data_IF_873865193112
#
_entry.id   IF_873865193112
#
_cell.length_a   1.000
_cell.length_b   1.000
_cell.length_c   1.000
_cell.angle_alpha   90.00
_cell.angle_beta   90.00
_cell.angle_gamma   90.00
#
_symmetry.space_group_name_H-M   'P 1'
#
loop_
_entity.id
_entity.type
_entity.pdbx_description
1 polymer ?
#
# COMPACT_ATOMS: atom_id res chain seq x y z
N UNK A 1 2.36 43.78 -65.62
CA UNK A 1 0.73 43.86 -64.92
C UNK A 1 0.30 42.74 -64.49
N UNK A 2 0.72 41.95 -65.09
CA UNK A 2 -0.09 40.44 -64.93
C UNK A 2 0.63 39.34 -64.21
N UNK A 3 2.10 39.93 -63.80
CA UNK A 3 3.29 38.67 -63.05
C UNK A 3 2.44 39.26 -61.64
N UNK A 4 2.23 39.82 -61.16
CA UNK A 4 1.96 40.14 -59.69
C UNK A 4 0.66 39.63 -59.09
N UNK A 5 -0.08 39.17 -59.76
CA UNK A 5 -0.71 38.22 -59.04
C UNK A 5 -0.26 36.73 -58.61
N UNK A 6 0.62 36.31 -59.64
CA UNK A 6 1.46 34.59 -59.43
C UNK A 6 2.62 34.94 -58.56
N UNK A 7 2.34 36.47 -57.76
CA UNK A 7 4.10 36.11 -57.21
C UNK A 7 2.93 36.26 -55.70
N UNK A 8 1.62 36.56 -55.14
CA UNK A 8 0.93 36.10 -54.40
C UNK A 8 0.92 34.54 -54.04
N UNK A 9 0.53 33.74 -54.72
CA UNK A 9 0.42 32.81 -54.06
C UNK A 9 1.83 31.78 -54.00
N UNK A 10 2.66 32.60 -54.15
CA UNK A 10 3.81 31.77 -53.43
C UNK A 10 4.03 31.71 -51.80
N UNK A 11 3.73 33.12 -51.17
CA UNK A 11 3.87 33.69 -50.17
C UNK A 11 2.69 32.24 -49.14
N UNK A 12 1.96 32.64 -49.41
CA UNK A 12 0.75 31.17 -49.15
C UNK A 12 1.77 29.95 -48.42
N UNK A 13 2.24 29.02 -49.56
CA UNK A 13 3.24 28.32 -48.77
C UNK A 13 3.87 28.37 -48.75
N UNK A 14 5.05 29.46 -47.86
CA UNK A 14 5.90 29.63 -46.84
C UNK A 14 5.56 29.44 -45.99
N UNK A 15 4.42 29.83 -45.79
CA UNK A 15 3.41 30.23 -44.30
C UNK A 15 3.12 28.79 -43.50
N UNK A 16 3.08 27.64 -44.69
CA UNK A 16 2.58 26.54 -44.20
C UNK A 16 3.66 25.64 -43.95
N UNK A 17 5.06 26.14 -43.84
CA UNK A 17 6.21 25.56 -43.65
C UNK A 17 6.47 26.30 -42.15
N UNK A 18 5.39 26.64 -41.70
CA UNK A 18 6.11 27.29 -40.16
C UNK A 18 5.54 26.50 -38.94
N UNK A 19 4.04 26.29 -39.58
CA UNK A 19 3.05 25.41 -38.71
C UNK A 19 3.32 24.42 -38.46
N UNK A 20 4.47 23.39 -39.12
CA UNK A 20 4.40 22.21 -39.42
C UNK A 20 6.02 21.90 -38.41
N UNK A 21 6.85 22.76 -37.77
CA UNK A 21 7.70 22.46 -37.03
C UNK A 21 7.01 22.82 -35.24
N UNK A 22 5.76 23.34 -35.25
CA UNK A 22 5.53 23.52 -34.20
C UNK A 22 4.97 21.85 -33.45
N UNK A 23 4.85 20.99 -34.11
CA UNK A 23 4.09 19.73 -33.68
C UNK A 23 5.00 18.77 -33.10
N UNK A 24 6.22 19.13 -33.08
CA UNK A 24 7.63 18.15 -32.69
C UNK A 24 7.74 18.20 -31.40
N UNK A 25 6.70 19.06 -30.40
CA UNK A 25 7.07 19.09 -29.03
C UNK A 25 5.73 17.72 -28.19
N UNK A 26 6.46 16.66 -29.06
CA UNK A 26 5.50 15.31 -28.15
C UNK A 26 6.50 15.42 -26.78
N UNK A 27 5.61 15.86 -25.82
CA UNK A 27 5.79 15.67 -24.32
C UNK A 27 5.55 14.35 -24.03
N UNK A 28 7.14 13.76 -24.14
CA UNK A 28 7.15 12.32 -23.51
C UNK A 28 6.55 12.74 -21.73
N UNK A 29 5.44 12.11 -21.46
CA UNK A 29 4.92 11.79 -20.48
C UNK A 29 5.41 10.37 -20.07
N UNK A 30 6.20 10.89 -19.47
CA UNK A 30 6.87 9.56 -18.54
C UNK A 30 5.45 9.24 -17.49
N UNK A 31 5.05 7.63 -17.87
CA UNK A 31 4.26 7.11 -16.50
C UNK A 31 5.12 7.37 -15.22
N UNK A 32 4.33 8.10 -14.44
CA UNK A 32 4.75 8.26 -13.05
C UNK A 32 4.40 6.79 -12.47
N UNK A 33 5.07 5.75 -12.01
CA UNK A 33 5.02 4.75 -11.37
C UNK A 33 4.32 4.99 -9.94
N UNK A 34 2.81 4.86 -10.31
CA UNK A 34 1.99 4.53 -9.25
C UNK A 34 2.61 3.96 -8.08
N UNK A 35 2.86 3.87 -7.17
CA UNK A 35 3.31 3.33 -5.34
C UNK A 35 1.63 3.02 -5.01
N UNK A 36 1.81 1.56 -4.84
CA UNK A 36 0.33 1.56 -4.46
C UNK A 36 0.40 0.89 -2.61
N UNK A 37 -0.37 1.95 -2.09
CA UNK A 37 -0.01 1.86 -0.39
C UNK A 37 -1.04 0.76 0.06
N UNK A 38 -0.67 -0.60 0.76
CA UNK A 38 -1.51 -1.75 1.00
C UNK A 38 -2.09 -1.44 2.17
N UNK A 39 -3.56 -0.88 2.93
CA UNK A 39 -3.95 -0.16 4.08
C UNK A 39 -4.49 -1.66 4.85
N UNK A 40 -4.31 -1.55 5.76
CA UNK A 40 -5.00 -3.13 6.43
C UNK A 40 -6.28 -3.30 6.83
N UNK A 41 -6.98 -4.24 6.11
CA UNK A 41 -8.69 -4.42 5.89
C UNK A 41 -9.39 -4.77 7.19
N UNK A 42 -8.15 -5.30 7.82
CA UNK A 42 -8.90 -5.36 9.30
C UNK A 42 -8.56 -4.99 10.14
N UNK A 43 -8.92 -4.44 11.97
CA UNK A 43 -7.96 -4.43 13.31
C UNK A 43 -8.41 -5.29 14.13
N UNK A 44 -7.44 -6.05 14.64
CA UNK A 44 -7.98 -6.95 15.87
C UNK A 44 -6.82 -6.11 17.17
N UNK A 45 -7.71 -6.08 18.15
CA UNK A 45 -6.97 -5.44 19.75
C UNK A 45 -6.26 -6.82 20.25
N UNK A 46 -5.25 -6.76 20.82
CA UNK A 46 -4.60 -7.87 22.02
C UNK A 46 -4.23 -7.40 23.16
N UNK A 47 -4.20 -7.70 24.37
CA UNK A 47 -4.03 -7.21 25.71
C UNK A 47 -2.08 -7.95 25.61
N UNK A 48 -1.57 -7.31 25.80
CA UNK A 48 0.24 -7.49 26.13
C UNK A 48 0.46 -9.04 26.85
N UNK A 49 0.89 -9.72 26.61
CA UNK A 49 1.25 -10.70 26.70
C UNK A 49 0.22 -12.18 26.76
N UNK A 50 -0.75 -11.55 25.84
CA UNK A 50 -1.88 -12.41 25.79
C UNK A 50 -1.89 -13.12 23.86
N UNK A 51 -2.47 -13.95 23.39
CA UNK A 51 -1.99 -14.39 21.99
C UNK A 51 -3.45 -14.64 22.09
N UNK A 52 -3.61 -14.57 20.20
CA UNK A 52 -4.75 -15.15 19.81
C UNK A 52 -4.68 -15.64 18.41
N UNK A 53 -5.53 -16.35 18.00
CA UNK A 53 -5.51 -17.42 16.95
C UNK A 53 -6.43 -17.07 15.78
N UNK A 54 -5.77 -16.50 14.91
CA UNK A 54 -6.14 -15.98 13.08
C UNK A 54 -6.30 -17.10 12.17
N UNK A 55 -7.66 -17.01 11.80
CA UNK A 55 -7.78 -18.07 10.84
C UNK A 55 -7.59 -17.46 9.70
N UNK A 56 -6.88 -17.70 8.69
CA UNK A 56 -7.04 -16.56 7.38
C UNK A 56 -8.09 -17.40 5.81
N UNK A 57 -8.19 -16.65 5.38
CA UNK A 57 -9.09 -17.20 4.47
C UNK A 57 -8.38 -18.17 3.25
N UNK A 58 -7.26 -17.60 3.39
CA UNK A 58 -6.40 -18.24 2.18
C UNK A 58 -4.90 -18.45 2.88
N UNK A 59 -4.31 -19.68 2.68
CA UNK A 59 -2.75 -20.27 3.17
C UNK A 59 -1.89 -19.17 2.88
N UNK A 60 -1.09 -18.54 3.71
CA UNK A 60 -0.06 -17.09 3.30
C UNK A 60 1.00 -18.68 2.85
N UNK A 61 2.11 -17.68 2.06
CA UNK A 61 3.41 -18.54 1.64
C UNK A 61 4.18 -17.86 2.82
N UNK A 62 3.91 -16.72 3.09
CA UNK A 62 5.01 -15.88 4.32
C UNK A 62 4.12 -14.71 4.72
N UNK A 63 4.53 -14.85 6.08
CA UNK A 63 3.88 -13.72 6.97
C UNK A 63 4.74 -13.13 7.09
N UNK A 64 4.59 -11.43 7.88
CA UNK A 64 5.54 -10.95 8.31
C UNK A 64 4.98 -9.49 9.11
N UNK A 65 5.65 -9.00 10.48
CA UNK A 65 5.01 -7.76 11.13
C UNK A 65 5.59 -6.91 10.86
N UNK A 66 5.07 -5.97 10.92
CA UNK A 66 6.09 -4.32 10.13
C UNK A 66 6.69 -4.26 11.75
N UNK A 67 6.56 -4.02 13.11
CA UNK A 67 7.35 -4.37 14.19
C UNK A 67 7.34 -5.22 15.40
N UNK A 68 8.05 -5.95 15.37
CA UNK A 68 8.24 -7.70 16.05
C UNK A 68 8.51 -7.11 17.65
N UNK A 69 8.77 -5.47 17.98
CA UNK A 69 8.97 -5.66 18.98
C UNK A 69 7.10 -5.20 19.56
N UNK A 70 6.71 -4.60 19.06
CA UNK A 70 4.89 -4.71 19.38
C UNK A 70 4.30 -6.21 19.77
N UNK A 71 4.49 -6.86 18.66
CA UNK A 71 3.82 -7.95 18.40
C UNK A 71 4.17 -9.10 17.36
N UNK A 72 4.49 -10.37 17.84
CA UNK A 72 5.01 -11.21 17.09
C UNK A 72 3.81 -12.33 17.00
N UNK A 73 4.52 -13.32 16.06
CA UNK A 73 3.63 -14.28 15.64
C UNK A 73 4.34 -15.76 15.60
N UNK A 74 3.52 -16.93 15.36
CA UNK A 74 3.72 -18.34 14.54
C UNK A 74 2.62 -18.78 13.96
N UNK A 75 3.27 -19.57 13.38
CA UNK A 75 2.53 -20.67 11.79
C UNK A 75 2.44 -21.64 12.46
N UNK A 76 1.07 -22.14 13.35
CA UNK A 76 1.12 -23.58 13.88
C UNK A 76 0.93 -24.53 12.99
N UNK A 77 -0.11 -24.02 12.01
CA UNK A 77 -0.76 -24.81 10.84
C UNK A 77 -0.54 -24.03 9.53
N UNK A 78 -0.66 -24.67 8.30
CA UNK A 78 -1.35 -23.97 7.41
C UNK A 78 -2.60 -23.19 7.73
N UNK A 79 -2.57 -21.89 7.35
CA UNK A 79 -3.99 -21.14 7.17
C UNK A 79 -4.00 -20.46 8.49
N UNK A 80 -3.58 -21.07 9.64
CA UNK A 80 -3.33 -20.42 11.00
C UNK A 80 -2.33 -19.44 11.26
N UNK A 81 -2.55 -18.71 11.75
CA UNK A 81 -1.63 -17.71 12.42
C UNK A 81 -2.06 -17.40 13.89
N UNK A 82 -1.02 -17.83 14.65
CA UNK A 82 -0.68 -17.13 16.25
C UNK A 82 -0.28 -15.86 16.28
N UNK A 83 -0.69 -15.13 16.71
CA UNK A 83 -0.59 -13.62 17.05
C UNK A 83 -0.53 -13.38 18.76
N UNK A 84 0.75 -12.82 18.68
CA UNK A 84 0.67 -12.11 20.03
C UNK A 84 1.31 -10.80 21.00
N UNK A 85 1.12 -10.12 21.68
CA UNK A 85 1.58 -9.12 22.16
C UNK A 85 2.64 -9.11 22.82
N UNK A 86 3.65 -8.34 22.53
CA UNK A 86 4.77 -7.95 23.68
C UNK A 86 4.67 -7.14 24.46
N UNK A 87 4.60 -5.92 23.37
CA UNK A 87 4.33 -4.60 24.22
C UNK A 87 3.11 -3.39 23.61
N UNK A 88 2.88 -2.29 24.39
CA UNK A 88 1.68 -1.66 24.44
C UNK A 88 1.90 -0.76 22.68
N UNK A 89 1.65 -0.93 21.79
CA UNK A 89 1.76 0.09 20.49
C UNK A 89 0.87 -0.58 19.44
N UNK A 90 0.85 -0.40 18.03
CA UNK A 90 -0.04 -0.66 17.35
C UNK A 90 1.33 -0.98 15.76
N UNK A 91 1.12 -2.05 15.81
CA UNK A 91 1.52 -2.67 13.92
C UNK A 91 0.61 -3.50 13.34
N UNK A 92 1.15 -3.36 11.92
CA UNK A 92 0.57 -4.49 11.12
C UNK A 92 0.71 -6.05 10.43
N UNK A 93 0.48 -6.68 10.18
CA UNK A 93 0.54 -8.35 10.20
C UNK A 93 -0.07 -8.28 8.77
N UNK A 94 1.44 -8.84 7.65
CA UNK A 94 0.69 -9.01 6.21
C UNK A 94 0.96 -10.07 5.35
N UNK A 95 0.04 -11.23 5.33
CA UNK A 95 0.21 -12.18 4.56
C UNK A 95 0.50 -12.33 3.36
N UNK A 96 1.17 -12.64 2.75
CA UNK A 96 1.45 -12.81 1.03
C UNK A 96 1.65 -14.04 0.65
N UNK A 97 1.35 -14.66 -0.81
CA UNK A 97 1.08 -15.47 -0.95
C UNK A 97 2.52 -15.89 -2.16
N UNK A 98 2.91 -17.02 -2.42
CA UNK A 98 3.85 -17.35 -3.76
C UNK A 98 4.31 -16.47 -4.88
N UNK A 99 3.71 -15.35 -5.03
CA UNK A 99 4.07 -14.20 -5.79
C UNK A 99 4.35 -12.76 -5.16
N UNK A 100 4.14 -12.58 -3.91
CA UNK A 100 4.71 -11.99 -3.21
C UNK A 100 3.27 -10.81 -2.80
N UNK A 101 2.56 -11.23 -3.30
CA UNK A 101 1.07 -10.33 -3.51
C UNK A 101 0.67 -10.53 -1.62
N UNK A 102 0.01 -8.96 -1.81
CA UNK A 102 -1.01 -9.27 0.09
C UNK A 102 -2.39 -9.99 -0.15
N UNK A 103 -1.99 -11.23 0.14
CA UNK A 103 -3.29 -11.70 0.37
C UNK A 103 -4.30 -11.20 2.35
N UNK A 104 -3.68 -10.67 2.53
CA UNK A 104 -4.33 -9.82 4.08
C UNK A 104 -3.33 -9.14 4.89
N UNK A 105 -3.71 -8.18 4.58
CA UNK A 105 -3.32 -7.20 5.93
C UNK A 105 -4.24 -6.72 7.68
N UNK A 106 -3.39 -7.00 8.34
CA UNK A 106 -4.38 -7.12 9.91
C UNK A 106 -3.43 -5.90 10.54
N UNK A 107 -4.24 -4.98 11.01
CA UNK A 107 -3.83 -3.91 12.00
C UNK A 107 -4.09 -4.56 13.31
N UNK A 108 -2.85 -4.88 14.23
CA UNK A 108 -2.85 -4.90 15.42
C UNK A 108 -2.61 -4.30 16.58
N UNK A 109 -3.44 -3.99 17.68
CA UNK A 109 -3.39 -3.00 18.51
C UNK A 109 -3.37 -3.62 19.40
N UNK A 110 -1.66 -3.38 20.15
CA UNK A 110 -1.27 -4.06 21.56
C UNK A 110 -1.82 -2.49 23.00
N UNK A 111 -2.91 -3.53 23.60
CA UNK A 111 -3.43 -2.83 24.62
C UNK A 111 -2.65 -3.54 26.03
N UNK A 112 -2.87 -2.68 27.10
CA UNK A 112 -2.82 -3.33 28.43
C UNK A 112 -4.17 -3.65 28.92
N UNK A 113 -4.35 -4.51 29.54
CA UNK A 113 -5.61 -5.36 30.22
C UNK A 113 -6.17 -4.13 31.15
N UNK A 114 -6.73 -2.96 30.85
CA UNK A 114 -6.95 -2.65 32.22
C UNK A 114 -8.13 -2.55 33.18
N UNK A 115 -9.22 -3.80 32.33
CA UNK A 115 -9.99 -4.34 33.49
C UNK A 115 -9.36 -5.31 34.55
N UNK A 116 -8.39 -6.32 34.07
CA UNK A 116 -7.51 -6.84 35.20
C UNK A 116 -6.48 -6.08 35.79
N UNK A 117 -6.35 -5.07 35.56
CA UNK A 117 -5.39 -4.02 36.43
C UNK A 117 -6.63 -3.55 37.63
N UNK A 118 -7.44 -3.06 37.18
CA UNK A 118 -8.71 -2.45 37.73
C UNK A 118 -9.35 -3.34 38.99
N UNK A 119 -9.47 -5.08 38.61
CA UNK A 119 -9.69 -6.06 39.60
C UNK A 119 -8.90 -5.75 40.26
N UNK A 120 -7.27 -5.73 40.23
CA UNK A 120 -6.38 -5.81 41.68
C UNK A 120 -6.49 -4.73 42.26
N UNK A 121 -6.15 -3.50 41.46
CA UNK A 121 -6.53 -2.95 42.85
C UNK A 121 -7.85 -2.13 43.20
N UNK A 122 -8.99 -2.62 43.06
CA UNK A 122 -9.93 -3.00 43.65
C UNK A 122 -10.02 -3.92 45.37
N UNK A 123 -8.76 -4.99 45.27
CA UNK A 123 -8.82 -6.26 45.69
C UNK A 123 -7.82 -5.73 46.88
N UNK A 124 -7.28 -4.46 46.84
CA UNK A 124 -6.16 -3.70 47.77
C UNK A 124 -7.17 -2.73 48.42
#
# INVERSE_FOLDING_TARGET
>A
MKMKPTDFCRRPAGKRLLTAVSWVLATLALPAAAVTQIDATSEIHLNVHQGRMLQLDEVPDSVLVADPDIASFELPSPGNVFVYAKTVGTTTLYAMDADGQVISAIRLVAEHDLAALKERLRRE
#
